data_IF_172391873563
#
_entry.id   IF_172391873563
#
_cell.length_a   1.000
_cell.length_b   1.000
_cell.length_c   1.000
_cell.angle_alpha   90.00
_cell.angle_beta   90.00
_cell.angle_gamma   90.00
#
_symmetry.space_group_name_H-M   'P 1'
#
loop_
_entity.id
_entity.type
_entity.pdbx_description
1 polymer ?
#
# COMPACT_ATOMS: atom_id res chain seq x y z
N UNK A 1 26.41 -56.63 5.96
CA UNK A 1 24.89 -56.22 5.14
C UNK A 1 25.31 -55.32 4.20
N UNK A 2 25.20 -55.49 2.85
CA UNK A 2 24.92 -54.96 1.41
C UNK A 2 23.92 -54.04 1.24
N UNK A 3 24.00 -52.35 1.32
CA UNK A 3 22.66 -51.20 1.00
C UNK A 3 22.49 -51.64 -0.28
N UNK A 4 21.71 -52.31 -0.98
CA UNK A 4 21.53 -52.68 -2.22
C UNK A 4 20.75 -51.23 -3.02
N UNK A 5 20.24 -50.81 -2.35
CA UNK A 5 19.25 -49.31 -3.03
C UNK A 5 18.82 -48.61 -2.00
N UNK A 6 19.39 -47.24 -2.65
CA UNK A 6 18.40 -45.98 -1.65
C UNK A 6 17.34 -46.06 -1.24
N UNK A 7 16.53 -44.93 -0.29
CA UNK A 7 15.44 -45.01 0.21
C UNK A 7 14.63 -44.40 -0.94
N UNK A 8 13.48 -44.59 -1.38
CA UNK A 8 12.66 -43.96 -2.49
C UNK A 8 12.15 -42.92 -1.82
N UNK A 9 12.40 -41.76 -2.87
CA UNK A 9 11.80 -40.11 -1.96
C UNK A 9 10.65 -40.23 -1.60
N UNK A 10 9.90 -39.01 -0.86
CA UNK A 10 8.87 -39.00 0.26
C UNK A 10 8.08 -38.96 -1.06
N UNK A 11 7.12 -39.70 -1.01
CA UNK A 11 6.22 -39.81 -2.29
C UNK A 11 4.91 -38.52 -1.73
N UNK A 12 5.19 -36.92 -2.04
CA UNK A 12 3.83 -36.49 -1.83
C UNK A 12 2.60 -36.96 -2.46
N UNK A 13 1.56 -36.48 -2.07
CA UNK A 13 0.04 -36.83 -2.58
C UNK A 13 -0.19 -34.99 -3.39
N UNK A 14 -0.79 -35.20 -4.28
CA UNK A 14 -1.37 -34.06 -4.86
C UNK A 14 -1.68 -33.24 -3.71
N UNK A 15 -1.30 -32.39 -2.80
CA UNK A 15 -1.83 -31.41 -2.16
C UNK A 15 -2.73 -30.76 -2.65
N UNK A 16 -3.49 -30.49 -2.66
CA UNK A 16 -4.93 -29.12 -3.14
C UNK A 16 -3.50 -27.89 -2.38
N UNK A 17 -4.10 -26.96 -3.19
CA UNK A 17 -3.79 -25.67 -2.68
C UNK A 17 -4.42 -25.25 -1.67
N UNK A 18 -4.05 -25.22 -0.19
CA UNK A 18 -4.67 -23.95 0.24
C UNK A 18 -6.02 -23.07 -0.14
N UNK A 19 -6.70 -22.68 0.81
CA UNK A 19 -8.26 -22.09 0.37
C UNK A 19 -7.46 -20.55 0.75
N UNK A 20 -7.68 -19.57 0.29
CA UNK A 20 -7.74 -18.26 0.80
C UNK A 20 -8.71 -17.98 1.58
N UNK A 21 -8.24 -18.00 2.92
CA UNK A 21 -9.59 -17.51 3.52
C UNK A 21 -10.25 -16.17 3.63
N UNK A 22 -11.33 -16.46 3.82
CA UNK A 22 -13.15 -15.12 3.90
C UNK A 22 -12.27 -14.00 4.62
N UNK A 23 -11.59 -14.57 5.98
CA UNK A 23 -10.94 -12.85 6.32
C UNK A 23 -9.46 -13.38 7.03
N UNK A 24 -8.63 -12.49 7.12
CA UNK A 24 -7.22 -12.46 7.63
C UNK A 24 -6.72 -11.33 8.11
N UNK A 25 -6.10 -11.20 9.13
CA UNK A 25 -5.14 -10.29 9.96
C UNK A 25 -3.71 -10.21 9.22
N UNK A 26 -3.54 -8.79 8.91
CA UNK A 26 -1.79 -8.78 8.54
C UNK A 26 -1.58 -7.78 9.18
N UNK A 27 -0.49 -7.58 10.09
CA UNK A 27 0.36 -6.74 10.44
C UNK A 27 -1.06 -5.83 11.71
N UNK A 28 -1.34 -6.51 12.28
CA UNK A 28 -2.77 -5.97 13.11
C UNK A 28 -3.98 -5.13 12.36
N UNK A 29 -3.77 -5.34 11.05
CA UNK A 29 -5.08 -4.98 9.83
C UNK A 29 -5.83 -6.02 9.79
N UNK A 30 -7.21 -5.79 10.10
CA UNK A 30 -8.64 -7.04 9.55
C UNK A 30 -8.83 -6.56 8.36
N UNK A 31 -8.73 -8.03 7.89
CA UNK A 31 -9.41 -7.71 6.10
C UNK A 31 -10.34 -8.99 5.91
N UNK A 32 -11.39 -8.56 4.99
CA UNK A 32 -12.64 -9.45 5.08
C UNK A 32 -12.54 -9.36 3.31
N UNK A 33 -12.25 -10.72 2.54
CA UNK A 33 -12.26 -10.91 1.24
C UNK A 33 -13.72 -11.04 0.71
N UNK A 34 -14.46 -9.97 0.09
CA UNK A 34 -15.51 -9.99 -0.80
C UNK A 34 -15.06 -9.60 -2.04
N UNK A 35 -15.62 -10.54 -3.15
CA UNK A 35 -15.83 -10.91 -4.52
C UNK A 35 -14.19 -11.37 -4.72
N UNK A 36 -13.23 -11.93 -3.91
CA UNK A 36 -11.92 -12.21 -4.14
C UNK A 36 -10.75 -10.85 -4.24
N UNK A 37 -11.65 -9.56 -3.76
CA UNK A 37 -10.68 -8.40 -3.46
C UNK A 37 -10.67 -8.61 -1.46
N UNK A 38 -9.70 -7.99 -0.99
CA UNK A 38 -9.55 -7.97 0.45
C UNK A 38 -9.76 -6.56 0.27
N UNK A 39 -11.14 -6.23 1.47
CA UNK A 39 -11.55 -5.21 1.96
C UNK A 39 -11.33 -4.99 3.72
N UNK A 40 -9.82 -3.80 3.64
CA UNK A 40 -10.18 -3.40 5.19
C UNK A 40 -11.26 -3.43 6.20
N UNK A 41 -11.38 -4.15 7.23
CA UNK A 41 -12.51 -4.20 8.10
C UNK A 41 -12.23 -3.36 9.57
N UNK A 42 -10.79 -2.99 9.63
CA UNK A 42 -10.42 -2.03 10.68
C UNK A 42 -10.30 -0.21 10.47
N UNK A 43 -10.47 0.02 9.28
CA UNK A 43 -10.48 1.06 8.72
C UNK A 43 -11.38 1.52 7.70
N UNK A 44 -12.88 2.37 7.90
CA UNK A 44 -13.46 2.76 6.38
C UNK A 44 -12.52 3.26 5.76
N UNK A 45 -12.85 3.08 4.44
CA UNK A 45 -12.56 3.73 3.10
C UNK A 45 -12.68 5.01 3.16
N UNK A 46 -12.30 5.95 3.91
CA UNK A 46 -12.45 7.33 3.58
C UNK A 46 -11.58 7.87 2.90
N UNK A 47 -12.41 8.60 1.88
CA UNK A 47 -11.60 9.18 0.73
C UNK A 47 -10.59 10.03 1.10
N UNK A 48 -9.29 10.60 0.58
CA UNK A 48 -8.34 11.55 1.29
C UNK A 48 -8.70 12.92 0.86
N UNK A 49 -9.34 13.22 2.43
CA UNK A 49 -9.59 14.47 2.97
C UNK A 49 -8.57 15.10 3.47
N UNK A 50 -7.48 16.21 2.16
CA UNK A 50 -6.55 16.79 2.05
C UNK A 50 -6.96 18.24 2.96
N UNK A 51 -7.89 18.17 3.68
CA UNK A 51 -8.22 19.72 4.13
C UNK A 51 -8.18 19.18 6.03
N UNK A 52 -9.10 18.02 6.20
CA UNK A 52 -8.40 17.33 7.37
C UNK A 52 -7.20 17.39 7.94
N UNK A 53 -6.44 17.07 6.77
CA UNK A 53 -4.56 16.20 7.12
C UNK A 53 -4.27 17.48 7.51
N UNK A 54 -4.42 18.51 6.40
CA UNK A 54 -3.77 20.24 6.90
C UNK A 54 -4.59 20.37 8.36
N UNK A 55 -5.74 20.57 8.67
CA UNK A 55 -5.82 20.94 9.50
C UNK A 55 -5.32 19.89 11.15
N UNK A 56 -5.25 19.05 11.23
CA UNK A 56 -4.34 18.40 11.89
C UNK A 56 -2.74 18.81 12.32
N UNK A 57 -2.36 18.21 11.04
CA UNK A 57 -0.68 19.25 11.31
C UNK A 57 -0.66 20.38 11.71
N UNK A 58 -1.62 21.53 11.36
CA UNK A 58 -1.26 22.77 12.40
C UNK A 58 -1.85 22.62 13.08
N UNK A 59 -2.83 21.59 13.77
CA UNK A 59 -3.09 21.14 15.53
C UNK A 59 -1.85 20.62 16.13
N UNK A 60 -1.25 19.64 15.53
CA UNK A 60 0.17 19.26 16.03
C UNK A 60 0.91 19.89 16.11
N UNK A 61 1.38 21.03 15.42
CA UNK A 61 2.29 21.89 15.62
C UNK A 61 1.86 23.05 16.66
N UNK A 62 0.95 23.62 16.45
CA UNK A 62 0.43 24.41 17.62
C UNK A 62 0.12 23.48 19.06
N UNK A 63 0.00 22.62 19.69
CA UNK A 63 -0.34 21.79 20.68
C UNK A 63 1.27 21.70 20.96
N UNK A 64 2.12 21.49 19.96
CA UNK A 64 3.78 20.96 20.17
C UNK A 64 4.44 22.18 20.61
N UNK A 65 4.08 23.37 20.02
CA UNK A 65 4.63 24.67 20.53
C UNK A 65 3.80 24.75 21.86
N UNK A 66 2.80 25.27 22.14
CA UNK A 66 2.24 24.92 23.43
C UNK A 66 3.07 24.40 24.72
N UNK A 67 3.36 22.70 24.25
CA UNK A 67 4.39 21.83 24.74
C UNK A 67 5.65 22.31 25.50
N UNK A 68 6.19 23.26 24.93
CA UNK A 68 7.57 23.57 24.50
C UNK A 68 7.54 25.14 25.60
N UNK A 69 6.15 25.36 25.40
CA UNK A 69 6.17 27.13 25.98
C UNK A 69 5.68 27.09 27.89
N UNK A 70 4.75 25.98 28.06
CA UNK A 70 4.45 25.59 29.71
C UNK A 70 4.88 24.20 29.91
N UNK A 71 6.07 24.20 30.77
CA UNK A 71 6.73 23.00 31.40
C UNK A 71 6.37 22.35 32.77
N UNK A 72 4.74 22.60 32.93
CA UNK A 72 4.30 22.20 34.25
C UNK A 72 2.79 21.27 33.70
N UNK A 73 2.77 20.13 34.04
CA UNK A 73 1.53 19.04 33.55
C UNK A 73 1.00 19.05 32.29
N UNK A 74 1.99 18.36 31.65
CA UNK A 74 2.17 17.79 29.95
C UNK A 74 1.26 16.53 29.84
N UNK A 75 1.35 15.67 30.59
CA UNK A 75 0.49 14.10 29.97
C UNK A 75 -0.71 14.35 28.68
N UNK A 76 -1.56 15.55 29.28
CA UNK A 76 -2.57 15.66 28.49
C UNK A 76 -2.24 16.16 27.25
N UNK A 77 -1.17 17.18 26.98
CA UNK A 77 -0.49 17.83 25.54
C UNK A 77 -0.05 16.38 24.84
N UNK A 78 0.68 15.63 25.50
CA UNK A 78 1.37 14.58 24.76
C UNK A 78 0.13 13.30 24.24
N UNK A 79 -0.75 12.96 25.03
CA UNK A 79 -1.80 12.93 24.81
C UNK A 79 -2.87 12.84 23.47
N UNK A 80 -2.27 14.18 23.18
CA UNK A 80 -3.31 14.99 22.79
C UNK A 80 -2.48 15.04 20.89
N UNK A 81 -1.13 14.98 21.53
CA UNK A 81 -0.32 15.19 20.35
C UNK A 81 -0.43 13.56 19.55
N UNK A 82 -0.39 12.89 20.15
CA UNK A 82 -0.33 11.03 20.42
C UNK A 82 -1.69 10.98 19.80
N UNK A 83 -2.52 11.41 19.87
CA UNK A 83 -4.29 11.08 19.21
C UNK A 83 -4.14 11.75 18.06
N UNK A 84 -3.87 12.74 17.90
CA UNK A 84 -3.55 14.11 16.67
C UNK A 84 -2.84 12.81 14.82
N UNK A 85 -1.51 12.36 15.87
CA UNK A 85 -0.67 11.43 14.71
C UNK A 85 -1.44 10.31 14.33
N UNK A 86 -2.03 9.52 15.40
CA UNK A 86 -3.21 8.42 15.42
C UNK A 86 -4.12 8.62 14.06
N UNK A 87 -4.92 9.68 14.08
CA UNK A 87 -5.81 10.32 13.26
C UNK A 87 -5.25 10.33 11.96
N UNK A 88 -3.48 11.38 12.12
CA UNK A 88 -3.17 11.38 10.70
C UNK A 88 -2.64 9.94 10.17
N UNK A 89 -2.19 9.01 10.63
CA UNK A 89 -2.04 7.98 10.26
C UNK A 89 -3.17 7.31 9.51
N UNK A 90 -4.41 7.07 10.55
CA UNK A 90 -5.65 6.66 9.48
C UNK A 90 -6.03 7.21 8.13
N UNK A 91 -5.83 8.60 8.02
CA UNK A 91 -6.01 9.35 6.94
C UNK A 91 -4.74 8.77 6.00
N UNK A 92 -3.86 9.06 6.07
CA UNK A 92 -2.40 8.24 5.29
C UNK A 92 -2.94 6.91 4.95
N UNK A 93 -3.24 5.73 6.24
CA UNK A 93 -3.52 4.28 5.44
C UNK A 93 -4.92 4.56 4.24
N UNK A 94 -5.63 5.10 4.94
CA UNK A 94 -7.10 4.79 3.80
C UNK A 94 -6.72 5.27 2.68
N UNK A 95 -5.61 6.73 2.35
CA UNK A 95 -5.16 6.85 1.06
C UNK A 95 -4.21 5.64 0.11
N UNK A 96 -3.60 4.55 0.82
CA UNK A 96 -2.46 3.93 0.03
C UNK A 96 -3.18 3.38 -1.19
N UNK A 97 -4.77 2.80 -1.14
CA UNK A 97 -5.44 2.58 -2.15
C UNK A 97 -5.39 3.75 -3.51
N UNK A 98 -5.52 4.64 -2.53
CA UNK A 98 -5.90 5.56 -3.99
C UNK A 98 -4.83 6.09 -4.68
N UNK A 99 -3.34 5.86 -3.85
CA UNK A 99 -2.11 6.10 -4.49
C UNK A 99 -1.72 4.74 -5.50
N UNK A 100 -1.80 3.86 -4.58
CA UNK A 100 -1.57 2.51 -5.71
C UNK A 100 -2.44 2.25 -7.04
N UNK A 101 -3.30 2.63 -7.25
CA UNK A 101 -4.32 3.04 -8.21
C UNK A 101 -3.73 4.00 -8.87
N UNK A 102 -3.18 5.42 -8.69
CA UNK A 102 -2.74 6.42 -9.37
C UNK A 102 -1.33 5.64 -10.07
N UNK A 103 -0.25 5.16 -8.99
CA UNK A 103 0.77 4.48 -9.75
C UNK A 103 0.66 3.50 -10.66
N UNK A 104 -0.01 2.46 -10.61
CA UNK A 104 -0.64 1.78 -11.80
C UNK A 104 -1.18 2.35 -13.19
N UNK A 105 -1.94 3.55 -12.77
CA UNK A 105 -2.23 4.08 -13.79
C UNK A 105 -0.67 4.83 -14.61
N UNK A 106 -0.22 5.69 -13.91
CA UNK A 106 1.26 6.55 -14.50
C UNK A 106 2.00 5.26 -14.97
N UNK A 107 2.20 4.15 -14.54
CA UNK A 107 3.04 2.98 -14.96
C UNK A 107 2.79 2.72 -16.62
N UNK A 108 0.96 2.60 -16.14
CA UNK A 108 -0.08 1.88 -17.79
C UNK A 108 0.45 2.94 -18.99
N UNK A 109 0.52 4.64 -18.40
CA UNK A 109 0.37 5.21 -19.83
C UNK A 109 1.45 5.26 -19.86
N UNK A 110 2.87 5.56 -18.71
CA UNK A 110 4.35 5.27 -19.83
C UNK A 110 4.88 3.84 -20.61
N UNK A 111 3.73 3.45 -20.40
CA UNK A 111 4.63 1.77 -21.03
C UNK A 111 3.74 2.12 -22.42
N UNK A 112 2.32 2.91 -22.73
CA UNK A 112 2.06 3.33 -23.60
C UNK A 112 2.77 4.49 -24.58
N UNK A 113 3.05 5.20 -23.72
CA UNK A 113 3.98 6.13 -24.57
C UNK A 113 5.48 5.83 -25.02
N UNK A 114 6.12 4.61 -24.03
CA UNK A 114 7.12 4.39 -24.74
C UNK A 114 6.97 3.30 -25.73
N UNK A 115 5.90 2.87 -26.17
CA UNK A 115 5.19 1.66 -27.03
C UNK A 115 5.40 3.14 -28.64
N UNK A 116 4.89 3.99 -28.07
CA UNK A 116 4.16 4.85 -29.13
C UNK A 116 5.46 5.49 -29.76
N UNK A 117 6.75 5.90 -28.94
CA UNK A 117 7.75 6.31 -29.16
C UNK A 117 9.03 5.38 -30.30
N UNK A 118 9.14 4.28 -29.33
CA UNK A 118 9.41 2.94 -30.55
C UNK A 118 8.71 2.72 -31.95
N UNK A 119 7.52 2.83 -32.11
CA UNK A 119 6.64 2.76 -32.93
C UNK A 119 7.20 3.83 -34.57
N UNK A 120 7.25 5.24 -33.72
CA UNK A 120 7.56 6.62 -33.96
C UNK A 120 9.11 6.06 -35.00
N UNK A 121 9.58 6.21 -33.80
CA UNK A 121 11.49 5.80 -34.31
C UNK A 121 11.23 5.07 -35.53
N UNK A 122 10.87 3.63 -35.01
CA UNK A 122 10.68 2.70 -36.41
C UNK A 122 9.96 3.36 -37.82
N UNK A 123 9.51 3.89 -37.98
CA UNK A 123 8.77 4.31 -39.16
C UNK A 123 9.55 5.36 -39.72
N UNK A 124 10.08 6.88 -38.83
CA UNK A 124 11.12 7.18 -39.22
C UNK A 124 12.36 6.57 -40.11
N UNK A 125 12.85 5.29 -39.20
CA UNK A 125 13.78 4.52 -39.90
C UNK A 125 13.13 4.07 -41.35
N UNK A 126 12.41 3.86 -41.09
CA UNK A 126 11.55 3.21 -42.69
C UNK A 126 11.80 3.97 -43.50
N UNK A 127 10.77 5.50 -43.27
CA UNK A 127 11.05 6.48 -44.72
C UNK A 127 12.29 6.94 -44.78
N UNK A 128 13.24 6.65 -43.78
CA UNK A 128 14.76 7.37 -44.06
C UNK A 128 15.68 6.44 -45.29
N UNK A 129 15.02 5.43 -45.42
CA UNK A 129 15.54 4.10 -45.82
C UNK A 129 14.86 3.45 -47.61
N UNK A 130 14.22 4.52 -47.77
CA UNK A 130 13.87 4.95 -49.08
C UNK A 130 15.00 5.40 -49.91
N UNK A 131 15.47 4.30 -50.28
CA UNK A 131 16.34 4.68 -51.83
C UNK A 131 15.50 4.88 -52.85
#
# INVERSE_FOLDING_TARGET
>A
MQVSTWPLPPRFKKKEPPKIPSSYTIFGVGYKVENGEPTSTSFSSVEFDKSRLKDLLNLSFSTFVELLTFPLDHQELIETIGSIHLEINQILNGAKKMEAVSEIRRIKNDHTRNKNRIAEEVRRGISDFKI
#
